data_IF_498138762831
#
_entry.id   IF_498138762831
#
_cell.length_a   1.000
_cell.length_b   1.000
_cell.length_c   1.000
_cell.angle_alpha   90.00
_cell.angle_beta   90.00
_cell.angle_gamma   90.00
#
_symmetry.space_group_name_H-M   'P 1'
#
loop_
_entity.id
_entity.type
_entity.pdbx_description
1 polymer ?
2 non-polymer ?
3 water ?
#
# COMPACT_ATOMS: atom_id res chain seq x y z
N UNK A 2 -2.99 -22.34 -2.42
CA UNK A 2 -1.55 -22.13 -2.23
C UNK A 2 -1.18 -20.66 -2.30
N UNK A 3 -0.23 -20.27 -1.45
CA UNK A 3 0.27 -18.90 -1.43
C UNK A 3 1.28 -18.66 -2.54
N UNK A 4 2.10 -19.67 -2.82
CA UNK A 4 3.11 -19.56 -3.87
C UNK A 4 2.45 -19.23 -5.20
N UNK A 5 1.32 -19.89 -5.47
CA UNK A 5 0.59 -19.67 -6.72
C UNK A 5 0.01 -18.26 -6.78
N UNK A 6 -0.57 -17.81 -5.67
CA UNK A 6 -1.13 -16.45 -5.56
C UNK A 6 -0.04 -15.40 -5.78
N UNK A 7 1.08 -15.56 -5.09
CA UNK A 7 2.22 -14.66 -5.26
C UNK A 7 2.73 -14.67 -6.70
N UNK A 8 2.73 -15.85 -7.32
CA UNK A 8 3.18 -15.98 -8.69
C UNK A 8 2.32 -15.14 -9.60
N UNK A 9 1.00 -15.24 -9.39
CA UNK A 9 0.04 -14.51 -10.22
C UNK A 9 0.18 -13.01 -9.97
N UNK A 10 0.38 -12.65 -8.70
CA UNK A 10 0.54 -11.24 -8.32
C UNK A 10 1.74 -10.65 -9.02
N UNK A 11 2.82 -11.43 -9.09
CA UNK A 11 4.01 -11.01 -9.79
C UNK A 11 3.75 -10.78 -11.26
N UNK A 12 3.06 -11.74 -11.87
CA UNK A 12 2.71 -11.65 -13.29
C UNK A 12 1.81 -10.45 -13.56
N UNK A 13 0.75 -10.32 -12.77
CA UNK A 13 -0.17 -9.20 -12.90
C UNK A 13 0.49 -7.84 -12.76
N UNK A 14 1.46 -7.74 -11.85
CA UNK A 14 2.18 -6.50 -11.65
C UNK A 14 2.98 -6.17 -12.91
N UNK A 15 3.62 -7.18 -13.48
CA UNK A 15 4.37 -7.00 -14.72
C UNK A 15 3.46 -6.57 -15.87
N UNK A 16 2.24 -7.12 -15.91
CA UNK A 16 1.24 -6.74 -16.90
C UNK A 16 0.85 -5.26 -16.78
N UNK A 17 0.76 -4.80 -15.54
CA UNK A 17 0.45 -3.39 -15.31
C UNK A 17 1.58 -2.48 -15.78
N UNK A 18 2.82 -2.83 -15.45
CA UNK A 18 3.93 -1.97 -15.87
C UNK A 18 4.06 -2.00 -17.38
N UNK A 19 3.76 -3.15 -17.99
CA UNK A 19 3.86 -3.25 -19.45
C UNK A 19 2.81 -2.35 -20.09
N UNK A 20 1.65 -2.28 -19.48
CA UNK A 20 0.60 -1.40 -20.01
C UNK A 20 1.01 0.07 -19.89
N UNK A 21 1.62 0.44 -18.77
CA UNK A 21 2.03 1.83 -18.58
C UNK A 21 3.20 2.14 -19.53
N UNK A 22 4.08 1.17 -19.70
CA UNK A 22 5.22 1.29 -20.60
C UNK A 22 4.74 1.45 -22.05
N UNK A 23 3.80 0.61 -22.47
CA UNK A 23 3.27 0.72 -23.82
C UNK A 23 2.59 2.07 -24.00
N UNK A 24 1.92 2.56 -22.97
CA UNK A 24 1.25 3.84 -23.05
C UNK A 24 2.26 4.96 -23.32
N UNK A 25 3.39 4.91 -22.60
CA UNK A 25 4.46 5.87 -22.83
C UNK A 25 5.02 5.77 -24.25
N UNK A 26 5.34 4.56 -24.70
CA UNK A 26 5.90 4.35 -26.04
C UNK A 26 4.97 4.76 -27.16
N UNK A 27 3.69 4.44 -27.00
CA UNK A 27 2.72 4.70 -28.06
C UNK A 27 2.57 6.20 -28.26
N UNK A 28 2.62 6.93 -27.16
CA UNK A 28 2.39 8.37 -27.18
C UNK A 28 1.18 8.77 -28.04
N UNK A 29 0.05 8.10 -27.80
CA UNK A 29 -1.12 8.25 -28.64
C UNK A 29 -2.21 8.96 -27.87
N UNK A 30 -2.80 9.99 -28.47
CA UNK A 30 -3.80 10.78 -27.76
C UNK A 30 -5.03 9.95 -27.43
N UNK A 31 -5.64 10.25 -26.29
CA UNK A 31 -6.88 9.59 -25.86
C UNK A 31 -6.71 8.09 -25.68
N UNK A 32 -5.49 7.66 -25.37
CA UNK A 32 -5.20 6.23 -25.25
C UNK A 32 -5.06 5.79 -23.80
N UNK A 33 -5.05 6.75 -22.87
CA UNK A 33 -4.84 6.41 -21.46
C UNK A 33 -5.83 5.38 -20.93
N UNK A 34 -7.12 5.59 -21.17
CA UNK A 34 -8.14 4.68 -20.66
C UNK A 34 -7.99 3.28 -21.27
N UNK A 35 -7.55 3.22 -22.53
CA UNK A 35 -7.32 1.91 -23.13
C UNK A 35 -6.25 1.13 -22.37
N UNK A 36 -5.14 1.79 -22.09
CA UNK A 36 -4.05 1.10 -21.42
C UNK A 36 -4.39 0.76 -19.98
N UNK A 37 -5.18 1.59 -19.32
CA UNK A 37 -5.64 1.28 -17.95
C UNK A 37 -6.46 0.01 -17.99
N UNK A 38 -7.42 -0.04 -18.91
CA UNK A 38 -8.23 -1.24 -19.07
C UNK A 38 -7.36 -2.45 -19.43
N UNK A 39 -6.43 -2.27 -20.37
CA UNK A 39 -5.64 -3.42 -20.83
C UNK A 39 -4.74 -4.02 -19.74
N UNK A 40 -4.11 -3.16 -18.93
CA UNK A 40 -3.25 -3.67 -17.88
C UNK A 40 -4.05 -4.49 -16.88
N UNK A 41 -5.20 -3.96 -16.50
CA UNK A 41 -6.07 -4.62 -15.55
C UNK A 41 -6.62 -5.92 -16.11
N UNK A 42 -6.95 -5.90 -17.40
CA UNK A 42 -7.45 -7.08 -18.11
C UNK A 42 -6.41 -8.19 -18.19
N UNK A 43 -5.21 -7.86 -18.67
CA UNK A 43 -4.11 -8.84 -18.73
C UNK A 43 -3.80 -9.41 -17.36
N UNK A 44 -3.75 -8.54 -16.36
CA UNK A 44 -3.38 -8.95 -15.01
C UNK A 44 -4.41 -9.88 -14.41
N UNK A 45 -5.69 -9.59 -14.61
CA UNK A 45 -6.73 -10.41 -13.99
C UNK A 45 -6.75 -11.81 -14.62
N UNK A 46 -6.40 -11.87 -15.90
CA UNK A 46 -6.33 -13.14 -16.64
C UNK A 46 -5.27 -14.09 -16.08
N UNK A 47 -4.33 -13.55 -15.30
CA UNK A 47 -3.28 -14.37 -14.71
C UNK A 47 -3.84 -15.24 -13.58
N UNK A 48 -4.96 -14.81 -13.00
CA UNK A 48 -5.52 -15.50 -11.85
C UNK A 48 -5.83 -14.52 -10.74
N UNK A 49 -6.35 -15.03 -9.60
CA UNK A 49 -6.76 -14.17 -8.48
C UNK A 49 -5.63 -13.27 -7.95
N UNK A 50 -4.39 -13.76 -7.96
CA UNK A 50 -3.26 -12.98 -7.50
C UNK A 50 -3.04 -11.78 -8.42
N UNK A 51 -3.20 -11.99 -9.72
CA UNK A 51 -3.09 -10.92 -10.69
C UNK A 51 -4.14 -9.82 -10.60
N UNK A 52 -5.40 -10.23 -10.38
CA UNK A 52 -6.46 -9.26 -10.16
C UNK A 52 -6.23 -8.44 -8.90
N UNK A 53 -5.73 -9.09 -7.84
CA UNK A 53 -5.44 -8.39 -6.59
C UNK A 53 -4.37 -7.34 -6.82
N UNK A 54 -3.29 -7.75 -7.49
CA UNK A 54 -2.17 -6.85 -7.73
C UNK A 54 -2.61 -5.67 -8.58
N UNK A 55 -3.39 -5.96 -9.63
CA UNK A 55 -3.95 -4.92 -10.50
C UNK A 55 -4.79 -3.92 -9.73
N UNK A 56 -5.61 -4.41 -8.81
CA UNK A 56 -6.42 -3.51 -7.96
C UNK A 56 -5.56 -2.67 -7.02
N UNK A 57 -4.58 -3.31 -6.36
CA UNK A 57 -3.64 -2.58 -5.51
C UNK A 57 -2.96 -1.43 -6.27
N UNK A 58 -2.44 -1.75 -7.46
CA UNK A 58 -1.72 -0.80 -8.25
C UNK A 58 -2.65 0.30 -8.74
N UNK A 59 -3.84 -0.06 -9.21
CA UNK A 59 -4.84 0.91 -9.68
C UNK A 59 -5.27 1.84 -8.55
N UNK A 60 -5.52 1.26 -7.38
CA UNK A 60 -5.93 2.03 -6.21
C UNK A 60 -4.81 2.94 -5.70
N UNK A 61 -3.58 2.44 -5.72
CA UNK A 61 -2.45 3.27 -5.33
C UNK A 61 -2.32 4.48 -6.25
N UNK A 62 -2.55 4.25 -7.55
CA UNK A 62 -2.52 5.33 -8.53
C UNK A 62 -3.57 6.39 -8.23
N UNK A 63 -4.81 5.97 -7.95
CA UNK A 63 -5.82 6.95 -7.59
C UNK A 63 -5.40 7.71 -6.33
N UNK A 64 -4.82 7.04 -5.34
CA UNK A 64 -4.37 7.72 -4.13
C UNK A 64 -3.43 8.88 -4.47
N UNK A 65 -2.50 8.64 -5.37
CA UNK A 65 -1.53 9.67 -5.73
C UNK A 65 -2.23 10.83 -6.42
N UNK A 66 -3.18 10.51 -7.30
CA UNK A 66 -4.03 11.53 -7.92
C UNK A 66 -4.76 12.37 -6.87
N UNK A 67 -5.43 11.72 -5.92
CA UNK A 67 -6.18 12.44 -4.89
C UNK A 67 -5.25 13.28 -4.04
N UNK A 68 -4.15 12.68 -3.59
CA UNK A 68 -3.21 13.41 -2.74
C UNK A 68 -2.61 14.65 -3.42
N UNK A 69 -2.39 14.58 -4.73
CA UNK A 69 -1.75 15.70 -5.43
C UNK A 69 -2.76 16.61 -6.11
N UNK A 70 -4.03 16.20 -6.08
CA UNK A 70 -5.04 16.87 -6.88
C UNK A 70 -4.73 16.72 -8.35
N UNK A 75 -11.55 12.95 -13.26
CA UNK A 75 -10.58 12.15 -14.00
C UNK A 75 -10.22 10.84 -13.31
N UNK A 76 -10.09 10.87 -11.98
CA UNK A 76 -9.83 9.65 -11.22
C UNK A 76 -10.93 8.61 -11.41
N UNK A 77 -12.18 9.04 -11.31
CA UNK A 77 -13.30 8.14 -11.45
C UNK A 77 -13.31 7.48 -12.84
N UNK A 78 -13.04 8.29 -13.86
CA UNK A 78 -13.02 7.81 -15.24
C UNK A 78 -11.94 6.77 -15.43
N UNK A 79 -10.78 7.00 -14.82
CA UNK A 79 -9.70 6.03 -14.91
C UNK A 79 -10.11 4.73 -14.25
N UNK A 80 -10.74 4.84 -13.08
CA UNK A 80 -11.18 3.66 -12.33
C UNK A 80 -12.26 2.88 -13.06
N UNK A 81 -13.14 3.57 -13.78
CA UNK A 81 -14.12 2.89 -14.63
C UNK A 81 -13.40 1.96 -15.62
N UNK A 82 -12.37 2.50 -16.27
CA UNK A 82 -11.58 1.70 -17.22
C UNK A 82 -10.82 0.57 -16.51
N UNK A 83 -10.22 0.88 -15.37
CA UNK A 83 -9.50 -0.14 -14.60
C UNK A 83 -10.42 -1.32 -14.30
N UNK A 84 -11.63 -1.01 -13.84
CA UNK A 84 -12.57 -2.05 -13.42
C UNK A 84 -13.17 -2.79 -14.62
N UNK A 85 -13.37 -2.07 -15.72
CA UNK A 85 -13.86 -2.65 -16.95
C UNK A 85 -12.93 -3.79 -17.36
N UNK A 86 -11.65 -3.50 -17.49
CA UNK A 86 -10.70 -4.51 -17.90
C UNK A 86 -10.54 -5.64 -16.89
N UNK A 87 -10.41 -5.27 -15.62
CA UNK A 87 -10.16 -6.27 -14.58
C UNK A 87 -11.32 -7.25 -14.49
N UNK A 88 -12.50 -6.78 -14.90
CA UNK A 88 -13.73 -7.60 -14.88
C UNK A 88 -13.79 -8.57 -16.06
N UNK A 89 -12.83 -8.46 -16.97
CA UNK A 89 -12.73 -9.37 -18.09
C UNK A 89 -13.35 -8.82 -19.36
N UNK A 90 -13.82 -7.57 -19.31
CA UNK A 90 -14.43 -6.93 -20.48
C UNK A 90 -13.36 -6.37 -21.40
N UNK A 91 -13.72 -6.23 -22.67
CA UNK A 91 -12.77 -5.94 -23.74
C UNK A 91 -12.16 -4.54 -23.60
N UNK A 92 -10.83 -4.48 -23.40
CA UNK A 92 -10.15 -3.18 -23.33
C UNK A 92 -10.32 -2.37 -24.60
N UNK A 93 -10.52 -3.04 -25.74
CA UNK A 93 -10.71 -2.34 -27.02
C UNK A 93 -11.92 -1.42 -27.07
N UNK A 94 -12.81 -1.58 -26.09
CA UNK A 94 -13.91 -0.65 -25.86
C UNK A 94 -13.42 0.80 -25.79
N UNK A 95 -12.19 0.98 -25.30
CA UNK A 95 -11.61 2.31 -25.13
C UNK A 95 -10.53 2.62 -26.16
N UNK A 96 -10.33 1.73 -27.13
CA UNK A 96 -9.24 1.89 -28.07
C UNK A 96 -9.40 3.12 -28.96
N UNK A 97 -8.41 4.02 -28.95
CA UNK A 97 -8.56 5.22 -29.79
C UNK A 97 -8.22 4.91 -31.23
N UNK A 98 -8.75 5.72 -32.14
CA UNK A 98 -8.51 5.53 -33.55
C UNK A 98 -7.01 5.66 -33.82
N UNK A 99 -6.47 4.74 -34.60
CA UNK A 99 -5.09 4.85 -35.00
C UNK A 99 -4.10 4.01 -34.21
N UNK A 100 -4.42 3.65 -32.97
CA UNK A 100 -3.43 2.97 -32.11
C UNK A 100 -2.86 1.71 -32.78
N UNK A 101 -1.52 1.61 -32.82
CA UNK A 101 -0.88 0.44 -33.45
C UNK A 101 -1.40 -0.87 -32.89
N UNK A 102 -1.52 -1.86 -33.77
CA UNK A 102 -2.21 -3.10 -33.44
C UNK A 102 -1.50 -3.96 -32.41
N UNK A 103 -0.19 -3.80 -32.26
CA UNK A 103 0.53 -4.61 -31.27
C UNK A 103 0.18 -4.21 -29.85
N UNK A 104 -0.40 -3.02 -29.68
CA UNK A 104 -0.77 -2.53 -28.35
C UNK A 104 -2.18 -2.97 -28.00
N UNK B 2 9.14 9.13 -10.66
CA UNK B 2 7.81 8.64 -11.01
C UNK B 2 7.19 7.80 -9.89
N UNK B 3 5.86 7.86 -9.83
CA UNK B 3 5.10 6.91 -9.04
C UNK B 3 5.34 5.50 -9.58
N UNK B 4 5.43 5.36 -10.90
CA UNK B 4 5.69 4.05 -11.49
C UNK B 4 6.98 3.42 -10.96
N UNK B 5 8.06 4.21 -10.92
CA UNK B 5 9.34 3.67 -10.46
C UNK B 5 9.28 3.23 -9.00
N UNK B 6 8.67 4.07 -8.17
CA UNK B 6 8.42 3.75 -6.78
C UNK B 6 7.62 2.46 -6.67
N UNK B 7 6.57 2.31 -7.49
CA UNK B 7 5.73 1.11 -7.36
C UNK B 7 6.47 -0.14 -7.79
N UNK B 8 7.33 0.00 -8.79
CA UNK B 8 8.16 -1.11 -9.21
C UNK B 8 9.08 -1.53 -8.08
N UNK B 9 9.70 -0.55 -7.42
CA UNK B 9 10.52 -0.86 -6.24
C UNK B 9 9.71 -1.56 -5.17
N UNK B 10 8.47 -1.10 -4.96
CA UNK B 10 7.59 -1.72 -3.96
C UNK B 10 7.30 -3.18 -4.29
N UNK B 11 7.04 -3.47 -5.57
CA UNK B 11 6.81 -4.82 -6.03
C UNK B 11 8.01 -5.70 -5.78
N UNK B 12 9.20 -5.17 -6.07
CA UNK B 12 10.41 -5.97 -5.86
C UNK B 12 10.66 -6.20 -4.38
N UNK B 13 10.46 -5.18 -3.59
CA UNK B 13 10.62 -5.30 -2.15
C UNK B 13 9.63 -6.28 -1.56
N UNK B 14 8.42 -6.30 -2.11
CA UNK B 14 7.43 -7.26 -1.66
C UNK B 14 7.91 -8.67 -1.95
N UNK B 15 8.48 -8.86 -3.13
CA UNK B 15 9.05 -10.16 -3.49
C UNK B 15 10.16 -10.54 -2.51
N UNK B 16 11.01 -9.57 -2.17
CA UNK B 16 12.08 -9.82 -1.19
C UNK B 16 11.55 -10.26 0.14
N UNK B 17 10.48 -9.61 0.59
CA UNK B 17 9.87 -9.95 1.88
C UNK B 17 9.29 -11.35 1.84
N UNK B 18 8.61 -11.66 0.75
CA UNK B 18 8.08 -13.02 0.55
C UNK B 18 9.20 -14.07 0.56
N UNK B 19 10.32 -13.77 -0.09
CA UNK B 19 11.46 -14.73 -0.09
C UNK B 19 12.03 -14.99 1.29
N UNK B 20 12.08 -13.96 2.13
CA UNK B 20 12.60 -14.14 3.47
C UNK B 20 11.66 -15.04 4.26
N UNK B 21 10.36 -14.87 4.06
CA UNK B 21 9.38 -15.70 4.76
C UNK B 21 9.49 -17.14 4.27
N UNK B 22 9.57 -17.29 2.95
CA UNK B 22 9.69 -18.61 2.32
C UNK B 22 10.96 -19.32 2.76
N UNK B 23 12.07 -18.59 2.79
CA UNK B 23 13.33 -19.18 3.24
C UNK B 23 13.26 -19.56 4.71
N UNK B 24 12.63 -18.71 5.53
CA UNK B 24 12.49 -19.01 6.95
C UNK B 24 11.80 -20.35 7.14
N UNK B 25 10.74 -20.56 6.38
CA UNK B 25 9.97 -21.80 6.44
C UNK B 25 10.77 -23.00 5.95
N UNK B 26 11.47 -22.83 4.83
CA UNK B 26 12.28 -23.92 4.27
C UNK B 26 13.46 -24.27 5.16
N UNK B 27 13.93 -23.31 5.95
CA UNK B 27 15.15 -23.53 6.73
C UNK B 27 14.91 -24.28 8.06
N UNK B 28 13.72 -24.11 8.63
CA UNK B 28 13.34 -24.75 9.90
C UNK B 28 14.39 -24.58 11.01
N UNK B 29 15.07 -23.45 11.02
CA UNK B 29 16.20 -23.26 11.92
C UNK B 29 15.81 -22.52 13.19
N UNK B 30 16.23 -23.07 14.33
CA UNK B 30 15.88 -22.51 15.63
C UNK B 30 16.32 -21.05 15.76
N UNK B 31 15.40 -20.21 16.24
CA UNK B 31 15.67 -18.79 16.51
C UNK B 31 16.26 -18.10 15.28
N UNK B 32 15.64 -18.31 14.14
CA UNK B 32 16.11 -17.71 12.91
C UNK B 32 15.18 -16.59 12.47
N UNK B 33 14.06 -16.40 13.16
CA UNK B 33 13.08 -15.44 12.64
C UNK B 33 13.56 -13.99 12.61
N UNK B 34 14.33 -13.57 13.61
CA UNK B 34 14.91 -12.22 13.57
C UNK B 34 15.86 -12.05 12.39
N UNK B 35 16.69 -13.06 12.12
CA UNK B 35 17.57 -13.03 10.95
C UNK B 35 16.73 -12.81 9.70
N UNK B 36 15.69 -13.60 9.54
CA UNK B 36 14.89 -13.50 8.33
C UNK B 36 14.07 -12.22 8.27
N UNK B 37 13.59 -11.74 9.42
CA UNK B 37 12.96 -10.43 9.49
C UNK B 37 13.93 -9.35 9.01
N UNK B 38 15.16 -9.38 9.51
CA UNK B 38 16.14 -8.37 9.10
C UNK B 38 16.51 -8.49 7.62
N UNK B 39 16.67 -9.74 7.16
CA UNK B 39 17.12 -9.97 5.80
C UNK B 39 16.11 -9.48 4.76
N UNK B 40 14.84 -9.76 4.99
CA UNK B 40 13.80 -9.34 4.07
C UNK B 40 13.74 -7.83 3.99
N UNK B 41 13.77 -7.19 5.15
CA UNK B 41 13.75 -5.71 5.17
C UNK B 41 15.01 -5.10 4.54
N UNK B 42 16.16 -5.74 4.78
CA UNK B 42 17.42 -5.26 4.22
C UNK B 42 17.39 -5.33 2.69
N UNK B 43 17.01 -6.49 2.17
CA UNK B 43 16.91 -6.70 0.72
C UNK B 43 15.91 -5.72 0.12
N UNK B 44 14.72 -5.64 0.72
CA UNK B 44 13.68 -4.76 0.17
C UNK B 44 14.10 -3.29 0.14
N UNK B 45 14.69 -2.80 1.24
CA UNK B 45 15.06 -1.39 1.30
C UNK B 45 16.14 -1.07 0.27
N UNK B 46 16.96 -2.05 -0.05
CA UNK B 46 18.01 -1.84 -1.05
C UNK B 46 17.49 -1.80 -2.50
N UNK B 47 16.21 -2.07 -2.69
CA UNK B 47 15.59 -1.90 -4.00
C UNK B 47 15.37 -0.43 -4.30
N UNK B 48 15.39 0.40 -3.25
CA UNK B 48 15.03 1.79 -3.40
C UNK B 48 13.89 2.18 -2.49
N UNK B 49 13.48 3.47 -2.49
CA UNK B 49 12.46 3.97 -1.58
C UNK B 49 11.16 3.17 -1.60
N UNK B 50 10.73 2.72 -2.77
CA UNK B 50 9.50 1.96 -2.86
C UNK B 50 9.64 0.64 -2.13
N UNK B 51 10.84 0.08 -2.16
CA UNK B 51 11.11 -1.21 -1.54
C UNK B 51 11.12 -1.07 -0.02
N UNK B 52 11.71 0.02 0.45
CA UNK B 52 11.71 0.28 1.88
C UNK B 52 10.29 0.49 2.39
N UNK B 53 9.47 1.16 1.58
CA UNK B 53 8.08 1.39 1.94
C UNK B 53 7.31 0.07 2.04
N UNK B 54 7.45 -0.77 1.02
CA UNK B 54 6.77 -2.06 1.03
C UNK B 54 7.21 -2.86 2.25
N UNK B 55 8.50 -2.84 2.55
CA UNK B 55 9.00 -3.60 3.70
C UNK B 55 8.33 -3.11 4.98
N UNK B 56 8.19 -1.80 5.10
CA UNK B 56 7.56 -1.27 6.32
C UNK B 56 6.08 -1.63 6.41
N UNK B 57 5.37 -1.44 5.30
CA UNK B 57 3.94 -1.71 5.25
C UNK B 57 3.66 -3.19 5.55
N UNK B 58 4.45 -4.07 4.97
CA UNK B 58 4.33 -5.50 5.22
C UNK B 58 4.71 -5.88 6.65
N UNK B 59 5.81 -5.32 7.14
CA UNK B 59 6.23 -5.58 8.52
C UNK B 59 5.14 -5.18 9.50
N UNK B 60 4.53 -4.02 9.26
CA UNK B 60 3.52 -3.51 10.19
C UNK B 60 2.26 -4.34 10.15
N UNK B 61 1.91 -4.87 8.98
CA UNK B 61 0.73 -5.73 8.89
C UNK B 61 0.97 -7.05 9.63
N UNK B 62 2.14 -7.64 9.39
CA UNK B 62 2.49 -8.87 10.10
C UNK B 62 2.54 -8.72 11.62
N UNK B 63 3.07 -7.60 12.10
CA UNK B 63 3.09 -7.35 13.55
C UNK B 63 1.66 -7.33 14.07
N UNK B 64 0.77 -6.74 13.29
CA UNK B 64 -0.62 -6.62 13.73
C UNK B 64 -1.28 -8.00 13.81
N UNK B 65 -1.04 -8.84 12.82
CA UNK B 65 -1.64 -10.17 12.78
C UNK B 65 -1.05 -11.05 13.88
N UNK B 66 0.26 -10.93 14.08
CA UNK B 66 0.94 -11.64 15.18
C UNK B 66 0.39 -11.26 16.56
N UNK B 67 0.15 -9.97 16.78
CA UNK B 67 -0.44 -9.50 18.03
C UNK B 67 -1.80 -10.16 18.27
N UNK B 68 -2.62 -10.21 17.22
CA UNK B 68 -3.95 -10.81 17.26
C UNK B 68 -3.89 -12.28 17.64
N UNK B 69 -2.82 -12.97 17.21
CA UNK B 69 -2.67 -14.39 17.52
C UNK B 69 -2.15 -14.65 18.93
N UNK B 70 -1.70 -13.59 19.58
CA UNK B 70 -1.24 -13.70 20.96
C UNK B 70 0.26 -13.60 21.15
N UNK B 71 0.97 -13.19 20.11
CA UNK B 71 2.41 -12.97 20.20
C UNK B 71 2.64 -11.92 21.29
N UNK B 72 3.66 -12.13 22.13
CA UNK B 72 3.90 -11.23 23.23
C UNK B 72 4.43 -9.87 22.80
N UNK B 73 4.24 -8.85 23.64
CA UNK B 73 4.68 -7.51 23.32
C UNK B 73 6.21 -7.47 23.15
N UNK B 74 6.91 -8.22 23.99
CA UNK B 74 8.37 -8.29 23.94
C UNK B 74 8.86 -8.92 22.63
N UNK B 75 8.25 -10.03 22.23
CA UNK B 75 8.66 -10.70 21.00
C UNK B 75 8.36 -9.83 19.77
N UNK B 76 7.22 -9.14 19.80
CA UNK B 76 6.85 -8.25 18.71
C UNK B 76 7.79 -7.06 18.61
N UNK B 77 8.16 -6.51 19.75
CA UNK B 77 9.11 -5.39 19.78
C UNK B 77 10.47 -5.86 19.26
N UNK B 78 10.87 -7.05 19.66
CA UNK B 78 12.15 -7.61 19.21
C UNK B 78 12.13 -7.86 17.71
N UNK B 79 11.01 -8.35 17.20
CA UNK B 79 10.88 -8.54 15.76
C UNK B 79 10.93 -7.22 15.02
N UNK B 80 10.26 -6.20 15.56
CA UNK B 80 10.25 -4.89 14.93
C UNK B 80 11.66 -4.27 14.95
N UNK B 81 12.41 -4.53 16.02
CA UNK B 81 13.79 -4.07 16.10
C UNK B 81 14.61 -4.68 14.94
N UNK B 82 14.42 -5.97 14.70
CA UNK B 82 15.16 -6.64 13.62
C UNK B 82 14.71 -6.13 12.27
N UNK B 83 13.41 -5.87 12.13
CA UNK B 83 12.86 -5.32 10.87
C UNK B 83 13.54 -4.00 10.55
N UNK B 84 13.61 -3.11 11.55
CA UNK B 84 14.13 -1.77 11.34
C UNK B 84 15.65 -1.81 11.16
N UNK B 85 16.29 -2.77 11.81
CA UNK B 85 17.72 -2.98 11.68
C UNK B 85 18.10 -3.21 10.20
N UNK B 86 17.47 -4.21 9.59
CA UNK B 86 17.69 -4.51 8.19
C UNK B 86 17.30 -3.36 7.29
N UNK B 87 16.13 -2.79 7.55
CA UNK B 87 15.59 -1.73 6.69
C UNK B 87 16.51 -0.52 6.64
N UNK B 88 17.22 -0.26 7.76
CA UNK B 88 18.12 0.88 7.84
C UNK B 88 19.47 0.59 7.20
N UNK B 89 19.69 -0.65 6.76
CA UNK B 89 20.93 -0.97 6.07
C UNK B 89 21.99 -1.62 6.94
N UNK B 90 21.62 -2.01 8.16
CA UNK B 90 22.55 -2.71 9.01
C UNK B 90 22.53 -4.21 8.67
N UNK B 91 23.68 -4.86 8.84
CA UNK B 91 23.89 -6.24 8.42
C UNK B 91 22.94 -7.22 9.11
N UNK B 92 22.09 -7.89 8.31
CA UNK B 92 21.19 -8.91 8.87
C UNK B 92 21.96 -10.01 9.61
N UNK B 93 23.20 -10.27 9.19
CA UNK B 93 23.98 -11.35 9.79
C UNK B 93 24.30 -11.17 11.28
N UNK B 94 24.05 -9.98 11.81
CA UNK B 94 24.21 -9.81 13.26
C UNK B 94 23.15 -10.58 14.04
N UNK B 95 22.12 -11.04 13.33
CA UNK B 95 21.08 -11.89 13.93
C UNK B 95 21.17 -13.33 13.45
N UNK B 96 22.22 -13.64 12.70
CA UNK B 96 22.34 -14.96 12.10
C UNK B 96 22.69 -16.00 13.14
N UNK B 97 21.85 -17.03 13.26
CA UNK B 97 22.14 -18.13 14.20
C UNK B 97 23.32 -18.96 13.69
N UNK B 98 24.07 -19.53 14.64
CA UNK B 98 25.23 -20.33 14.29
C UNK B 98 24.82 -21.48 13.38
N UNK B 99 25.55 -21.64 12.29
CA UNK B 99 25.35 -22.79 11.42
C UNK B 99 24.25 -22.68 10.38
N UNK B 100 23.53 -21.57 10.33
CA UNK B 100 22.48 -21.40 9.32
C UNK B 100 23.12 -21.58 7.95
N UNK B 101 22.55 -22.43 7.12
CA UNK B 101 23.19 -22.74 5.83
C UNK B 101 23.44 -21.50 4.96
N UNK B 102 24.59 -21.49 4.27
CA UNK B 102 25.08 -20.36 3.49
C UNK B 102 24.11 -19.83 2.45
N UNK B 103 23.14 -20.65 2.07
CA UNK B 103 22.21 -20.26 1.01
C UNK B 103 21.21 -19.24 1.52
N UNK B 104 21.13 -19.11 2.85
CA UNK B 104 20.17 -18.22 3.49
C UNK B 104 20.78 -16.92 3.98
N UNK C 2 -8.37 -15.25 8.90
CA UNK C 2 -7.03 -15.17 8.34
C UNK C 2 -6.54 -13.75 8.17
N UNK C 3 -5.77 -13.61 7.10
CA UNK C 3 -5.46 -12.37 6.45
C UNK C 3 -6.67 -11.90 5.70
N UNK C 4 -7.64 -12.81 5.50
CA UNK C 4 -8.89 -12.46 4.85
C UNK C 4 -9.65 -11.42 5.66
N UNK C 5 -9.70 -11.62 6.98
CA UNK C 5 -10.39 -10.68 7.86
C UNK C 5 -9.62 -9.37 7.94
N UNK C 6 -8.30 -9.47 8.01
CA UNK C 6 -7.42 -8.30 8.06
C UNK C 6 -7.64 -7.42 6.83
N UNK C 7 -7.61 -8.04 5.65
CA UNK C 7 -7.79 -7.28 4.42
C UNK C 7 -9.21 -6.73 4.29
N UNK C 8 -10.18 -7.45 4.85
CA UNK C 8 -11.56 -6.95 4.90
C UNK C 8 -11.61 -5.66 5.72
N UNK C 9 -10.97 -5.69 6.89
CA UNK C 9 -10.87 -4.52 7.76
C UNK C 9 -10.11 -3.38 7.09
N UNK C 10 -9.08 -3.74 6.32
CA UNK C 10 -8.30 -2.72 5.62
C UNK C 10 -9.15 -1.99 4.59
N UNK C 11 -10.05 -2.73 3.93
CA UNK C 11 -10.92 -2.12 2.94
C UNK C 11 -11.92 -1.20 3.61
N UNK C 12 -12.47 -1.66 4.74
CA UNK C 12 -13.38 -0.84 5.52
C UNK C 12 -12.67 0.43 5.99
N UNK C 13 -11.47 0.25 6.54
CA UNK C 13 -10.65 1.37 7.00
C UNK C 13 -10.30 2.34 5.88
N UNK C 14 -9.97 1.81 4.71
CA UNK C 14 -9.64 2.65 3.58
C UNK C 14 -10.81 3.52 3.14
N UNK C 15 -12.00 2.92 3.13
CA UNK C 15 -13.21 3.66 2.79
C UNK C 15 -13.49 4.78 3.81
N UNK C 16 -13.24 4.51 5.09
CA UNK C 16 -13.39 5.53 6.12
C UNK C 16 -12.46 6.70 5.84
N UNK C 17 -11.23 6.40 5.43
CA UNK C 17 -10.25 7.45 5.15
C UNK C 17 -10.67 8.25 3.94
N UNK C 18 -11.04 7.55 2.88
CA UNK C 18 -11.51 8.23 1.67
C UNK C 18 -12.73 9.11 1.97
N UNK C 19 -13.64 8.61 2.79
CA UNK C 19 -14.85 9.36 3.14
C UNK C 19 -14.52 10.64 3.94
N UNK C 20 -13.49 10.57 4.78
CA UNK C 20 -13.06 11.76 5.51
C UNK C 20 -12.44 12.79 4.58
N UNK C 21 -11.62 12.32 3.65
CA UNK C 21 -10.99 13.21 2.67
C UNK C 21 -12.05 13.84 1.76
N UNK C 22 -13.04 13.05 1.38
CA UNK C 22 -14.15 13.55 0.56
C UNK C 22 -14.93 14.63 1.32
N UNK C 23 -15.36 14.30 2.53
CA UNK C 23 -16.08 15.23 3.40
C UNK C 23 -15.30 16.51 3.63
N UNK C 24 -13.98 16.41 3.72
CA UNK C 24 -13.14 17.59 3.89
C UNK C 24 -13.22 18.50 2.66
N UNK C 25 -13.17 17.91 1.48
CA UNK C 25 -13.27 18.64 0.22
C UNK C 25 -14.58 19.41 0.12
N UNK C 26 -15.69 18.72 0.39
CA UNK C 26 -17.01 19.30 0.15
C UNK C 26 -17.52 20.21 1.27
N UNK C 27 -16.96 20.08 2.47
CA UNK C 27 -17.36 20.93 3.58
C UNK C 27 -16.77 22.32 3.44
N UNK C 28 -15.58 22.39 2.83
CA UNK C 28 -14.92 23.65 2.53
C UNK C 28 -14.80 24.57 3.76
N UNK C 29 -14.65 23.94 4.93
CA UNK C 29 -14.62 24.64 6.21
C UNK C 29 -13.17 24.89 6.60
N UNK C 30 -12.75 26.15 6.67
CA UNK C 30 -11.37 26.45 7.08
C UNK C 30 -11.12 26.02 8.53
N UNK C 31 -9.85 25.76 8.86
CA UNK C 31 -9.47 25.21 10.16
C UNK C 31 -10.20 23.91 10.54
N UNK C 32 -10.51 23.08 9.55
CA UNK C 32 -11.20 21.81 9.81
C UNK C 32 -10.36 20.59 9.42
N UNK C 33 -9.13 20.84 8.96
CA UNK C 33 -8.29 19.76 8.47
C UNK C 33 -8.06 18.66 9.51
N UNK C 34 -7.55 19.06 10.67
CA UNK C 34 -7.27 18.11 11.74
C UNK C 34 -8.50 17.31 12.15
N UNK C 35 -9.68 17.93 12.09
CA UNK C 35 -10.90 17.20 12.45
C UNK C 35 -11.09 16.00 11.54
N UNK C 36 -11.00 16.23 10.23
CA UNK C 36 -11.26 15.19 9.26
C UNK C 36 -10.16 14.13 9.25
N UNK C 37 -8.91 14.57 9.36
CA UNK C 37 -7.81 13.62 9.53
C UNK C 37 -8.01 12.70 10.75
N UNK C 38 -8.32 13.30 11.90
CA UNK C 38 -8.62 12.52 13.09
C UNK C 38 -9.82 11.60 12.88
N UNK C 39 -10.88 12.11 12.26
CA UNK C 39 -12.11 11.33 12.11
C UNK C 39 -11.87 10.11 11.22
N UNK C 40 -11.17 10.30 10.10
CA UNK C 40 -10.88 9.18 9.21
C UNK C 40 -10.12 8.09 9.94
N UNK C 41 -9.10 8.49 10.68
CA UNK C 41 -8.30 7.51 11.41
C UNK C 41 -9.06 6.85 12.56
N UNK C 42 -9.89 7.63 13.25
CA UNK C 42 -10.74 7.10 14.31
C UNK C 42 -11.71 6.04 13.78
N UNK C 43 -12.43 6.38 12.72
CA UNK C 43 -13.40 5.45 12.14
C UNK C 43 -12.70 4.19 11.65
N UNK C 44 -11.56 4.39 10.99
CA UNK C 44 -10.82 3.25 10.45
C UNK C 44 -10.29 2.32 11.54
N UNK C 45 -9.75 2.88 12.63
CA UNK C 45 -9.19 2.04 13.68
C UNK C 45 -10.29 1.20 14.36
N UNK C 46 -11.51 1.72 14.39
CA UNK C 46 -12.65 0.99 14.97
C UNK C 46 -13.04 -0.24 14.17
N UNK C 47 -12.61 -0.32 12.91
CA UNK C 47 -12.85 -1.49 12.09
C UNK C 47 -12.04 -2.69 12.57
N UNK C 48 -11.02 -2.45 13.40
CA UNK C 48 -10.11 -3.49 13.83
C UNK C 48 -8.70 -3.29 13.29
N UNK C 49 -7.77 -4.20 13.64
CA UNK C 49 -6.35 -4.08 13.27
C UNK C 49 -6.07 -3.78 11.78
N UNK C 50 -6.78 -4.43 10.85
CA UNK C 50 -6.58 -4.15 9.44
C UNK C 50 -6.96 -2.70 9.09
N UNK C 51 -7.97 -2.18 9.79
CA UNK C 51 -8.44 -0.83 9.56
C UNK C 51 -7.43 0.19 10.06
N UNK C 52 -6.93 -0.05 11.28
CA UNK C 52 -5.90 0.81 11.84
C UNK C 52 -4.65 0.78 10.96
N UNK C 53 -4.30 -0.40 10.47
CA UNK C 53 -3.13 -0.50 9.59
C UNK C 53 -3.31 0.30 8.31
N UNK C 54 -4.47 0.14 7.66
CA UNK C 54 -4.76 0.87 6.44
C UNK C 54 -4.75 2.37 6.68
N UNK C 55 -5.30 2.78 7.82
CA UNK C 55 -5.34 4.20 8.13
C UNK C 55 -3.93 4.78 8.24
N UNK C 56 -3.02 4.07 8.90
CA UNK C 56 -1.64 4.54 8.97
C UNK C 56 -0.95 4.51 7.61
N UNK C 57 -1.14 3.44 6.83
CA UNK C 57 -0.54 3.39 5.50
C UNK C 57 -0.97 4.59 4.67
N UNK C 58 -2.26 4.86 4.67
CA UNK C 58 -2.82 6.00 3.92
C UNK C 58 -2.36 7.36 4.44
N UNK C 59 -2.39 7.52 5.76
CA UNK C 59 -1.92 8.78 6.37
C UNK C 59 -0.47 9.07 6.04
N UNK C 60 0.39 8.05 6.18
CA UNK C 60 1.81 8.25 5.95
C UNK C 60 2.09 8.52 4.49
N UNK C 61 1.41 7.79 3.61
CA UNK C 61 1.56 7.97 2.16
C UNK C 61 1.12 9.38 1.76
N UNK C 62 0.05 9.86 2.39
CA UNK C 62 -0.44 11.20 2.11
C UNK C 62 0.63 12.23 2.45
N UNK C 63 1.26 12.09 3.62
CA UNK C 63 2.33 13.02 4.02
C UNK C 63 3.49 13.00 3.03
N UNK C 64 3.95 11.80 2.69
CA UNK C 64 5.07 11.65 1.75
C UNK C 64 4.77 12.17 0.34
N UNK C 65 3.58 11.88 -0.17
CA UNK C 65 3.19 12.31 -1.52
C UNK C 65 2.97 13.82 -1.59
N UNK C 66 2.36 14.40 -0.55
CA UNK C 66 2.03 15.82 -0.61
C UNK C 66 3.25 16.72 -0.46
N UNK C 67 4.40 16.14 -0.13
CA UNK C 67 5.64 16.90 -0.15
C UNK C 67 5.94 17.37 -1.56
N UNK C 68 5.50 16.59 -2.55
CA UNK C 68 5.70 16.94 -3.96
C UNK C 68 4.69 17.97 -4.47
N UNK C 69 3.80 18.44 -3.61
CA UNK C 69 2.89 19.53 -3.96
C UNK C 69 2.97 20.65 -2.94
N UNK C 70 4.13 20.75 -2.28
CA UNK C 70 4.44 21.89 -1.46
C UNK C 70 3.92 21.92 -0.03
N UNK C 71 3.50 20.77 0.50
CA UNK C 71 3.11 20.72 1.91
C UNK C 71 4.34 20.50 2.77
N UNK C 72 4.68 21.48 3.59
CA UNK C 72 5.88 21.41 4.41
C UNK C 72 5.68 20.66 5.71
N UNK C 73 6.76 20.44 6.46
CA UNK C 73 6.72 19.67 7.69
C UNK C 73 5.85 20.27 8.78
N UNK C 74 5.81 21.60 8.87
CA UNK C 74 5.08 22.24 9.96
C UNK C 74 3.60 21.85 9.95
N UNK C 75 2.98 21.95 8.78
CA UNK C 75 1.57 21.54 8.63
C UNK C 75 1.41 20.02 8.52
N UNK C 76 2.30 19.34 7.80
CA UNK C 76 2.17 17.89 7.64
C UNK C 76 2.32 17.13 8.97
N UNK C 77 3.20 17.60 9.86
CA UNK C 77 3.38 16.91 11.14
C UNK C 77 2.19 17.19 12.05
N UNK C 78 1.58 18.35 11.85
CA UNK C 78 0.35 18.71 12.56
C UNK C 78 -0.81 17.82 12.10
N UNK C 79 -0.93 17.62 10.79
CA UNK C 79 -1.89 16.65 10.25
C UNK C 79 -1.63 15.28 10.89
N UNK C 80 -0.37 14.88 10.94
CA UNK C 80 0.00 13.58 11.49
C UNK C 80 -0.33 13.45 12.99
N UNK C 81 -0.19 14.53 13.75
CA UNK C 81 -0.64 14.53 15.15
C UNK C 81 -2.14 14.21 15.22
N UNK C 82 -2.93 14.83 14.34
CA UNK C 82 -4.36 14.56 14.28
C UNK C 82 -4.64 13.13 13.83
N UNK C 83 -3.85 12.63 12.87
CA UNK C 83 -4.02 11.25 12.38
C UNK C 83 -3.85 10.26 13.53
N UNK C 84 -2.76 10.40 14.29
CA UNK C 84 -2.49 9.48 15.39
C UNK C 84 -3.47 9.67 16.53
N UNK C 85 -3.90 10.90 16.76
CA UNK C 85 -4.95 11.19 17.72
C UNK C 85 -6.19 10.32 17.49
N UNK C 86 -6.77 10.40 16.30
CA UNK C 86 -7.99 9.65 16.03
C UNK C 86 -7.72 8.17 16.05
N UNK C 87 -6.59 7.78 15.46
CA UNK C 87 -6.23 6.36 15.35
C UNK C 87 -6.13 5.70 16.71
N UNK C 88 -5.72 6.47 17.71
CA UNK C 88 -5.57 5.93 19.06
C UNK C 88 -6.89 5.86 19.82
N UNK C 89 -7.96 6.39 19.24
CA UNK C 89 -9.28 6.30 19.86
C UNK C 89 -9.75 7.58 20.55
N UNK C 90 -8.98 8.66 20.39
CA UNK C 90 -9.39 9.92 20.98
C UNK C 90 -10.42 10.64 20.12
N UNK C 91 -11.23 11.48 20.75
CA UNK C 91 -12.36 12.14 20.07
C UNK C 91 -11.90 13.10 18.96
N UNK C 92 -12.30 12.81 17.71
CA UNK C 92 -11.96 13.72 16.61
C UNK C 92 -12.57 15.11 16.85
N UNK C 93 -13.68 15.17 17.58
CA UNK C 93 -14.36 16.43 17.83
C UNK C 93 -13.54 17.43 18.63
N UNK C 94 -12.49 16.95 19.31
CA UNK C 94 -11.55 17.85 19.98
C UNK C 94 -11.03 18.89 18.99
N UNK C 95 -11.00 18.53 17.71
CA UNK C 95 -10.47 19.39 16.66
C UNK C 95 -11.57 20.09 15.87
N UNK C 96 -12.81 19.90 16.27
CA UNK C 96 -13.94 20.41 15.49
C UNK C 96 -14.02 21.95 15.54
N UNK C 97 -13.95 22.60 14.37
CA UNK C 97 -14.00 24.07 14.32
C UNK C 97 -15.44 24.55 14.54
N UNK C 98 -15.60 25.78 15.02
CA UNK C 98 -16.94 26.29 15.32
C UNK C 98 -17.90 26.18 14.13
N UNK C 99 -19.03 25.51 14.36
CA UNK C 99 -20.13 25.51 13.41
C UNK C 99 -20.21 24.39 12.39
N UNK C 100 -19.20 23.53 12.34
CA UNK C 100 -19.18 22.41 11.39
C UNK C 100 -20.47 21.57 11.50
N UNK C 101 -21.19 21.41 10.37
CA UNK C 101 -22.51 20.78 10.34
C UNK C 101 -22.52 19.36 10.91
N UNK C 102 -23.63 19.00 11.57
CA UNK C 102 -23.79 17.70 12.19
C UNK C 102 -23.54 16.54 11.24
N UNK C 103 -23.66 16.78 9.94
CA UNK C 103 -23.42 15.75 8.94
C UNK C 103 -22.00 15.19 9.00
N UNK C 104 -21.04 16.06 9.33
CA UNK C 104 -19.63 15.66 9.36
C UNK C 104 -19.15 15.26 10.75
X LIG D 1 -8.83 3.75 -3.92
X LIG D 1 -10.25 4.41 -3.99
X LIG D 1 -11.12 3.67 -2.95
X LIG D 1 -10.53 3.84 -1.54
X LIG D 1 -9.28 3.16 -1.60
X LIG D 1 -8.38 3.87 -2.45
X LIG D 1 -12.42 4.31 -2.91
X LIG D 1 -7.18 3.13 -2.36
X LIG D 1 -6.42 3.56 -1.22
X LIG D 1 -5.05 2.91 -1.43
X LIG D 1 -4.00 3.88 -0.92
X LIG D 1 -2.65 3.24 -1.16
X LIG D 1 -1.61 4.22 -0.62
X LIG D 1 -0.25 3.89 -1.23
X LIG D 1 0.20 5.13 -2.02
X LIG D 1 1.32 4.77 -2.98
X LIG D 1 2.36 5.90 -3.02
X LIG D 1 2.94 6.01 -1.62
X LIG D 1 -7.99 4.53 -4.71
X LIG D 1 -10.84 4.14 -5.22
X LIG D 1 -11.40 3.13 -0.48
X LIG D 1 -11.42 1.79 -0.88
#
# INVERSE_FOLDING_TARGET
QRWVQFMKEAGQGSRDMWRAYSDMKKANWKNSDKYFHARGNYDAARRGPGGAWAAKVISDAREAVQKFTGHGAEDSRADQFANEWGRSGKDPNHFRPAGLPKRY
QRWVQFMKEAGQGSRDMWRAYSDMKKANWKNSDKYFHARGNYDAARRGPGGAWAAKVISDAREAVQKFTGHGAEDSRADQFANEWGRSGKDPNHFRPAGLPKRY
QRWVQFMKEAGQGSRDMWRAYSDMKKANWKNSDKYFHARGNYDAARRGPGGAWAAKVISDAREAVQKFTGHGAEDSRADQFANEWGRSGKDPNHFRPAGLPKRY
DMU C1 C2 C3 C4 O5 C6 O7 O16 C18 C19 C22 C25 C28 C31 C34 C37 C40 C43 O49 O55 C57 O61
#
